data_IF_773096755926
#
_entry.id   IF_773096755926
#
_cell.length_a   1.000
_cell.length_b   1.000
_cell.length_c   1.000
_cell.angle_alpha   90.00
_cell.angle_beta   90.00
_cell.angle_gamma   90.00
#
_symmetry.space_group_name_H-M   'P 1'
#
loop_
_entity.id
_entity.type
_entity.pdbx_description
1 polymer ?
#
# COMPACT_ATOMS: atom_id res chain seq x y z
N UNK A 1 -10.57 -40.64 0.51
CA UNK A 1 -11.10 -38.95 1.14
C UNK A 1 -11.13 -38.44 2.24
N UNK A 2 -10.75 -37.40 2.06
CA UNK A 2 -10.29 -36.78 3.61
C UNK A 2 -11.33 -35.39 3.92
N UNK A 3 -12.13 -36.25 4.87
CA UNK A 3 -13.14 -35.17 5.45
C UNK A 3 -12.41 -34.39 6.40
N UNK A 4 -12.52 -32.67 6.91
CA UNK A 4 -11.82 -31.75 7.80
C UNK A 4 -13.23 -31.68 8.35
N UNK A 5 -13.32 -31.77 9.57
CA UNK A 5 -14.17 -31.64 10.55
C UNK A 5 -14.20 -30.40 11.32
N UNK A 6 -13.42 -29.52 10.94
CA UNK A 6 -13.66 -27.88 11.87
C UNK A 6 -14.65 -27.14 12.00
N UNK A 7 -15.51 -26.82 12.71
CA UNK A 7 -16.71 -26.22 13.07
C UNK A 7 -16.04 -24.84 12.33
N UNK A 8 -17.34 -23.36 11.25
CA UNK A 8 -17.02 -22.83 10.56
C UNK A 8 -17.07 -21.71 12.25
N UNK A 9 -15.87 -20.94 12.05
CA UNK A 9 -15.55 -19.46 12.90
C UNK A 9 -16.90 -18.62 12.42
N UNK A 10 -17.72 -18.86 13.26
CA UNK A 10 -18.51 -17.81 13.47
C UNK A 10 -18.34 -16.36 13.19
N UNK A 11 -18.94 -15.72 11.26
CA UNK A 11 -19.00 -14.57 11.08
C UNK A 11 -18.83 -13.55 12.12
N UNK A 12 -17.78 -13.01 12.94
CA UNK A 12 -17.50 -11.64 13.44
C UNK A 12 -17.47 -10.44 12.66
N UNK A 13 -18.64 -9.96 12.11
CA UNK A 13 -18.81 -8.49 11.39
C UNK A 13 -17.72 -7.71 12.23
N UNK A 14 -16.64 -7.80 11.45
CA UNK A 14 -15.96 -6.33 11.97
C UNK A 14 -16.68 -5.20 11.34
N UNK A 15 -16.43 -4.15 11.87
CA UNK A 15 -17.29 -2.86 11.69
C UNK A 15 -16.54 -1.65 10.74
N UNK A 16 -16.99 -1.50 9.54
CA UNK A 16 -16.71 -0.48 8.86
C UNK A 16 -16.40 0.81 9.43
N UNK A 17 -14.83 0.98 10.17
CA UNK A 17 -14.40 2.21 10.70
C UNK A 17 -13.47 2.90 9.38
N UNK A 18 -14.15 4.14 8.86
CA UNK A 18 -13.18 5.03 7.99
C UNK A 18 -12.10 4.59 7.12
N UNK A 19 -12.30 4.98 5.63
CA UNK A 19 -11.80 5.31 4.59
C UNK A 19 -10.62 3.56 4.43
N UNK A 20 -10.97 2.84 4.06
CA UNK A 20 -10.65 1.76 3.79
C UNK A 20 -10.11 1.13 2.09
N UNK A 21 -8.61 2.65 1.91
CA UNK A 21 -7.76 1.30 1.22
C UNK A 21 -7.60 0.22 1.75
N UNK A 22 -7.76 -0.61 1.02
CA UNK A 22 -7.15 -1.87 1.39
C UNK A 22 -5.45 -2.40 2.36
N UNK A 23 -5.71 -2.40 3.50
CA UNK A 23 -4.92 -2.52 4.08
C UNK A 23 -3.45 -3.34 3.42
N UNK A 24 -2.80 -2.51 2.67
CA UNK A 24 -1.73 -3.73 2.84
C UNK A 24 -0.97 -4.28 3.46
N UNK A 25 -0.61 -5.62 3.54
CA UNK A 25 -0.25 -6.45 5.12
C UNK A 25 1.35 -5.71 5.30
N UNK A 26 1.49 -5.56 6.80
CA UNK A 26 2.34 -4.54 7.80
C UNK A 26 3.97 -5.24 6.89
N UNK A 27 4.69 -4.16 6.12
CA UNK A 27 5.85 -4.33 5.59
C UNK A 27 5.65 -5.06 4.22
N UNK A 28 4.75 -5.25 3.50
CA UNK A 28 4.64 -5.54 2.07
C UNK A 28 4.81 -4.68 1.89
N UNK A 29 5.25 -4.99 0.43
CA UNK A 29 6.05 -3.97 -0.63
C UNK A 29 5.23 -4.19 -2.34
N UNK A 30 4.39 -2.87 -2.98
CA UNK A 30 3.94 -2.92 -4.15
C UNK A 30 5.11 -3.06 -5.50
N UNK A 31 4.71 -3.88 -5.97
CA UNK A 31 5.45 -4.06 -7.83
C UNK A 31 5.29 -2.41 -8.31
N UNK A 32 5.81 -2.03 -8.70
CA UNK A 32 5.56 -0.77 -9.67
C UNK A 32 5.43 -1.41 -11.16
N UNK A 33 5.84 -2.29 -11.28
CA UNK A 33 5.51 -2.93 -12.91
C UNK A 33 4.17 -2.98 -12.65
N UNK A 34 3.27 -4.14 -11.91
CA UNK A 34 2.51 -5.37 -12.43
C UNK A 34 1.31 -4.66 -11.05
N UNK A 35 1.85 -4.51 -10.29
CA UNK A 35 0.80 -3.83 -9.03
C UNK A 35 0.51 -4.68 -8.06
N UNK A 36 1.31 -5.68 -8.15
CA UNK A 36 0.93 -7.00 -6.92
C UNK A 36 1.49 -6.56 -5.68
N UNK A 37 0.97 -7.22 -4.81
CA UNK A 37 1.56 -7.01 -3.30
C UNK A 37 2.58 -8.53 -2.70
N UNK A 38 3.68 -8.30 -2.63
CA UNK A 38 4.36 -9.01 -2.50
C UNK A 38 5.10 -9.04 -0.77
N UNK A 39 5.06 -10.29 0.15
CA UNK A 39 5.21 -10.40 1.41
C UNK A 39 7.07 -9.38 1.06
N UNK A 40 7.19 -8.86 3.23
CA UNK A 40 8.03 -8.02 3.55
C UNK A 40 9.50 -8.86 2.65
N UNK A 41 9.69 -10.03 2.86
CA UNK A 41 11.03 -10.96 2.89
C UNK A 41 10.97 -11.36 1.64
N UNK A 42 10.14 -10.91 0.53
CA UNK A 42 10.82 -10.90 -1.41
C UNK A 42 11.01 -10.15 -1.81
N UNK A 43 12.10 -10.14 -2.01
CA UNK A 43 13.32 -9.10 -3.25
C UNK A 43 13.00 -9.06 -4.51
N UNK A 44 11.88 -10.09 -4.71
CA UNK A 44 11.73 -10.36 -6.50
C UNK A 44 9.92 -10.25 -6.60
N UNK A 45 9.17 -10.03 -7.07
CA UNK A 45 7.92 -9.66 -7.64
C UNK A 45 7.95 -11.31 -7.68
N UNK A 46 6.62 -11.42 -6.94
CA UNK A 46 6.20 -13.09 -7.19
C UNK A 46 5.08 -13.31 -7.85
N UNK A 47 4.62 -12.36 -8.99
CA UNK A 47 4.13 -12.42 -10.16
C UNK A 47 4.79 -13.86 -10.91
N UNK A 48 4.31 -14.94 -11.79
CA UNK A 48 5.09 -15.56 -12.89
C UNK A 48 5.60 -14.87 -14.09
N UNK A 49 4.95 -13.69 -14.50
CA UNK A 49 5.56 -12.81 -15.64
C UNK A 49 5.98 -11.52 -15.22
N UNK A 50 6.23 -11.38 -14.08
CA UNK A 50 6.84 -10.06 -13.90
C UNK A 50 8.28 -10.49 -13.33
N UNK A 51 8.50 -10.99 -12.03
CA UNK A 51 9.53 -11.04 -11.85
C UNK A 51 10.60 -9.50 -11.15
N UNK A 52 10.15 -8.65 -11.06
CA UNK A 52 10.70 -7.21 -10.81
C UNK A 52 10.97 -7.06 -9.80
N UNK A 53 12.56 -6.62 -9.38
CA UNK A 53 12.78 -6.57 -7.97
C UNK A 53 12.45 -5.55 -7.29
N UNK A 54 12.59 -5.80 -5.81
CA UNK A 54 11.58 -4.57 -4.60
C UNK A 54 12.45 -3.53 -5.05
N UNK A 55 11.64 -2.29 -4.67
CA UNK A 55 12.37 -1.05 -5.27
C UNK A 55 12.98 -0.66 -3.70
N UNK A 56 14.64 -0.78 -4.20
CA UNK A 56 15.29 -0.47 -2.77
C UNK A 56 14.56 1.04 -2.05
N UNK A 57 14.88 0.91 -0.32
CA UNK A 57 14.23 1.99 -0.28
C UNK A 57 15.51 2.97 -0.14
N UNK A 58 16.37 3.61 -1.40
CA UNK A 58 16.77 5.08 -1.35
C UNK A 58 15.61 5.79 -1.36
N UNK A 59 15.91 7.19 -0.56
CA UNK A 59 15.04 8.07 0.04
C UNK A 59 14.80 8.70 -1.85
N UNK A 60 14.08 8.40 -2.05
CA UNK A 60 13.43 9.51 -3.04
C UNK A 60 11.82 9.15 -2.79
N UNK A 61 11.63 10.34 -1.88
CA UNK A 61 10.23 10.89 -1.35
C UNK A 61 9.33 11.59 -2.30
N UNK A 62 8.20 11.14 -2.90
CA UNK A 62 7.39 11.70 -3.26
C UNK A 62 6.16 11.59 -2.32
N UNK A 63 6.45 12.18 -1.29
CA UNK A 63 5.46 12.59 -0.07
C UNK A 63 4.58 13.23 -0.58
N UNK A 64 3.72 13.12 -1.71
CA UNK A 64 2.31 13.79 -1.78
C UNK A 64 1.41 13.91 -0.56
N UNK A 65 1.82 14.61 0.64
CA UNK A 65 0.75 15.66 1.36
C UNK A 65 0.37 16.39 0.28
N UNK A 66 -1.38 16.08 0.09
CA UNK A 66 -1.75 17.47 -0.44
C UNK A 66 -2.39 17.93 0.93
N UNK A 67 -2.41 19.18 1.32
CA UNK A 67 -2.78 20.10 2.05
C UNK A 67 -2.64 21.16 1.27
N UNK A 68 -3.72 22.21 1.08
CA UNK A 68 -3.87 23.35 0.26
C UNK A 68 -3.28 24.50 1.15
N UNK A 69 -2.42 25.56 0.66
CA UNK A 69 -2.64 27.23 0.95
C UNK A 69 -1.40 27.60 1.91
N UNK A 70 -0.34 27.99 0.72
CA UNK A 70 0.59 29.21 1.01
C UNK A 70 1.27 30.04 -0.51
N UNK A 71 0.22 30.50 -1.35
CA UNK A 71 0.93 31.18 -2.30
C UNK A 71 -0.01 32.51 -2.35
N UNK A 72 0.16 33.16 -1.17
CA UNK A 72 -0.56 34.67 -1.02
C UNK A 72 0.75 35.22 0.05
N UNK A 73 2.00 35.19 -0.58
CA UNK A 73 3.09 35.92 -0.22
C UNK A 73 3.75 36.43 -0.80
N UNK A 74 4.13 36.25 -2.43
CA UNK A 74 4.87 37.05 -3.47
C UNK A 74 4.12 37.87 -4.54
N UNK A 75 2.77 38.07 -3.72
CA UNK A 75 2.13 39.17 -4.94
C UNK A 75 1.76 40.31 -4.30
N UNK A 76 1.84 40.55 -2.63
CA UNK A 76 2.27 41.80 -2.41
C UNK A 76 3.18 42.38 -1.84
N UNK A 77 4.03 42.29 -2.29
CA UNK A 77 5.68 42.46 -2.31
C UNK A 77 5.87 43.32 -3.53
N UNK A 78 5.45 43.43 -4.51
CA UNK A 78 6.13 43.81 -5.82
C UNK A 78 4.27 45.35 -6.00
N UNK A 79 3.66 45.44 -5.86
CA UNK A 79 2.48 46.60 -5.78
C UNK A 79 2.50 47.39 -4.86
#
# INVERSE_FOLDING_TARGET
>A
MRTCNTPKPRSQGTKFGKNSKPDMPEGSWKCEKCNNINYPFRTKCNRQNCGADKPSEKKESPSETADANDQISDLVAIL
#
